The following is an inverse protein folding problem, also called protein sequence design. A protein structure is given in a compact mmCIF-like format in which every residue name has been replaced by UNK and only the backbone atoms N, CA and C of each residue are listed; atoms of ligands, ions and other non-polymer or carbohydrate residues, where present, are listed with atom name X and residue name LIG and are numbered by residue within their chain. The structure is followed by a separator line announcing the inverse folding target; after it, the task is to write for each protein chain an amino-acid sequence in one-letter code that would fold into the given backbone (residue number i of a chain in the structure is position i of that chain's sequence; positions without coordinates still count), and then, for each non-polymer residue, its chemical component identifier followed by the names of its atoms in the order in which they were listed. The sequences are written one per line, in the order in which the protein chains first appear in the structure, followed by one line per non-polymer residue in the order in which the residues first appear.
data_IF_068786869059
#
_entry.id   IF_068786869059
#
_cell.length_a   1.000
_cell.length_b   1.000
_cell.length_c   1.000
_cell.angle_alpha   90.00
_cell.angle_beta   90.00
_cell.angle_gamma   90.00
#
_symmetry.space_group_name_H-M   'P 1'
#
loop_
_entity.id
_entity.type
_entity.pdbx_description
1 polymer ?
#
# COMPACT_ATOMS: atom_id res chain seq x y z
N UNK A 1 53.55 43.37 68.31
CA UNK A 1 53.51 42.13 67.64
C UNK A 1 52.47 42.25 66.47
N UNK A 2 53.43 42.31 65.58
CA UNK A 2 53.33 42.95 63.88
C UNK A 2 52.69 41.21 63.09
N UNK A 3 51.65 41.40 62.60
CA UNK A 3 51.39 40.01 62.00
C UNK A 3 51.34 40.49 60.32
N UNK A 4 52.47 39.53 59.75
CA UNK A 4 52.40 40.11 58.23
C UNK A 4 51.70 39.69 57.44
N UNK A 5 51.17 39.94 56.97
CA UNK A 5 49.93 39.08 55.84
C UNK A 5 51.06 39.42 54.83
N UNK A 6 51.22 37.67 54.28
CA UNK A 6 51.54 37.25 52.94
C UNK A 6 50.69 37.72 52.00
N UNK A 7 51.23 38.48 51.15
CA UNK A 7 50.94 39.00 49.65
C UNK A 7 50.79 37.55 48.84
N UNK A 8 50.89 36.63 49.21
CA UNK A 8 50.78 35.12 48.44
C UNK A 8 49.50 34.73 48.62
N UNK A 9 48.82 34.64 49.91
CA UNK A 9 47.43 34.26 49.85
C UNK A 9 46.51 34.67 49.26
N UNK A 10 46.58 36.06 48.66
CA UNK A 10 45.72 37.08 48.09
C UNK A 10 45.09 36.63 47.05
N UNK A 11 46.81 36.30 46.46
CA UNK A 11 46.31 36.29 44.71
C UNK A 11 46.18 34.78 44.84
N UNK A 12 46.21 33.92 45.27
CA UNK A 12 45.64 32.35 45.28
C UNK A 12 44.29 32.33 45.66
N UNK A 13 43.92 33.15 46.87
CA UNK A 13 42.10 33.68 46.42
C UNK A 13 41.45 34.30 45.24
N UNK A 14 42.21 35.40 44.97
CA UNK A 14 41.61 35.44 43.73
C UNK A 14 41.97 34.70 42.56
N UNK A 15 43.23 33.71 41.84
CA UNK A 15 42.97 32.94 41.25
C UNK A 15 41.74 31.90 40.96
N UNK A 16 41.83 31.58 42.63
CA UNK A 16 40.57 30.39 42.32
C UNK A 16 39.04 30.59 42.22
N UNK A 17 38.74 32.32 42.52
CA UNK A 17 37.90 32.81 42.19
C UNK A 17 37.27 33.26 40.51
N UNK A 18 38.64 33.48 40.18
CA UNK A 18 38.46 33.60 38.72
C UNK A 18 38.51 32.51 37.82
N UNK A 19 39.02 31.58 38.38
CA UNK A 19 39.06 30.01 38.26
C UNK A 19 37.31 29.39 38.27
N UNK A 20 36.90 29.94 39.42
CA UNK A 20 35.48 29.34 39.57
C UNK A 20 34.20 29.80 38.34
N UNK A 21 34.50 31.42 38.52
CA UNK A 21 33.73 32.40 37.34
C UNK A 21 34.02 31.81 36.26
N UNK A 22 35.05 31.23 35.62
CA UNK A 22 35.60 30.98 34.10
C UNK A 22 34.87 29.00 34.15
N UNK A 23 34.72 28.32 35.37
CA UNK A 23 34.32 27.04 35.28
C UNK A 23 32.69 27.06 34.87
N UNK A 24 32.03 28.28 36.15
CA UNK A 24 30.40 28.30 35.75
C UNK A 24 30.32 28.82 34.51
N UNK A 25 31.11 30.16 34.39
CA UNK A 25 30.32 30.68 32.97
C UNK A 25 30.58 29.83 31.52
N UNK A 26 31.60 28.88 31.23
CA UNK A 26 31.73 27.87 30.48
C UNK A 26 29.96 26.65 30.66
N UNK A 27 29.30 26.66 31.80
CA UNK A 27 28.11 25.68 32.32
C UNK A 27 27.32 26.09 32.26
N UNK A 28 27.11 27.90 31.52
CA UNK A 28 26.28 28.75 30.71
C UNK A 28 25.39 27.96 29.92
N UNK A 29 24.09 27.69 29.99
CA UNK A 29 23.01 27.58 28.94
C UNK A 29 23.80 27.30 27.56
N UNK A 30 24.44 26.10 26.83
CA UNK A 30 23.87 25.45 25.91
C UNK A 30 23.20 25.09 25.85
N UNK A 31 21.66 25.66 25.01
CA UNK A 31 20.16 24.77 24.99
C UNK A 31 20.66 23.64 24.12
N UNK A 32 20.89 22.84 24.62
CA UNK A 32 21.20 21.41 23.40
C UNK A 32 20.63 21.67 22.24
N UNK A 33 20.85 21.55 21.54
CA UNK A 33 20.54 21.98 19.92
C UNK A 33 19.89 20.92 19.35
N UNK A 34 18.54 20.83 19.59
CA UNK A 34 17.86 19.43 19.57
C UNK A 34 18.10 19.25 18.27
N UNK A 35 19.27 18.08 17.68
CA UNK A 35 19.41 18.29 16.41
C UNK A 35 18.44 17.20 15.96
N UNK A 36 18.28 18.26 14.33
CA UNK A 36 17.00 17.80 14.02
C UNK A 36 16.62 16.11 13.64
N UNK A 37 16.17 15.13 13.82
CA UNK A 37 16.11 13.56 13.85
C UNK A 37 15.82 13.47 12.78
N UNK A 38 15.57 14.06 11.32
CA UNK A 38 15.18 13.84 10.03
C UNK A 38 16.71 14.16 9.18
N UNK A 39 17.14 12.89 8.33
CA UNK A 39 18.29 13.11 7.63
C UNK A 39 17.56 13.12 6.02
N UNK A 40 18.17 14.08 5.86
CA UNK A 40 17.85 14.50 4.41
C UNK A 40 18.42 13.43 3.31
N UNK A 41 17.73 12.79 2.16
CA UNK A 41 18.03 12.08 1.35
C UNK A 41 17.32 11.92 -0.03
N UNK A 42 17.72 11.38 -1.04
CA UNK A 42 16.83 11.30 -2.11
C UNK A 42 15.48 9.72 -1.57
N UNK A 43 14.79 10.15 -2.04
CA UNK A 43 13.89 8.98 -2.34
C UNK A 43 14.26 7.62 -2.56
N UNK A 44 15.05 7.37 -3.32
CA UNK A 44 15.67 6.22 -3.69
C UNK A 44 16.87 5.75 -2.86
N UNK A 45 17.89 6.59 -2.46
CA UNK A 45 18.53 6.21 -1.19
C UNK A 45 17.80 5.34 0.22
N UNK A 46 16.66 6.13 0.29
CA UNK A 46 15.88 5.96 1.44
C UNK A 46 15.01 4.64 1.49
N UNK A 47 14.17 4.55 0.38
CA UNK A 47 13.59 2.99 -0.42
C UNK A 47 15.06 1.86 -0.22
N UNK A 48 16.09 2.34 -0.60
CA UNK A 48 16.85 1.03 -0.96
C UNK A 48 17.91 0.68 0.66
N UNK A 49 17.98 2.14 1.65
CA UNK A 49 18.02 1.92 2.75
C UNK A 49 19.48 1.91 2.55
N UNK A 50 20.52 3.18 1.60
CA UNK A 50 21.79 3.78 1.36
C UNK A 50 21.57 4.76 2.57
N UNK A 51 20.75 5.18 3.37
CA UNK A 51 20.75 6.32 3.96
C UNK A 51 20.33 5.59 5.73
N UNK A 52 21.63 5.91 6.51
CA UNK A 52 21.02 5.48 7.85
C UNK A 52 20.48 6.61 8.51
N UNK A 53 19.17 6.47 9.76
CA UNK A 53 18.61 7.24 10.13
C UNK A 53 17.81 6.92 11.49
N UNK A 54 18.32 7.59 12.61
CA UNK A 54 17.58 7.48 13.85
C UNK A 54 16.50 7.04 13.71
N UNK A 55 15.40 6.36 14.18
CA UNK A 55 13.95 5.68 14.06
C UNK A 55 13.23 5.52 12.51
N UNK A 56 14.70 5.40 11.85
CA UNK A 56 14.04 6.12 10.08
C UNK A 56 13.50 6.92 9.87
N UNK A 57 13.37 7.80 10.32
CA UNK A 57 12.84 9.36 9.78
C UNK A 57 13.76 10.13 8.86
N UNK A 58 13.47 10.62 7.88
CA UNK A 58 13.63 10.92 6.95
C UNK A 58 13.32 12.21 6.39
N UNK A 59 14.04 13.40 5.74
CA UNK A 59 13.41 14.38 5.16
C UNK A 59 13.30 14.14 3.72
N UNK A 60 12.80 14.01 2.86
CA UNK A 60 12.57 14.06 1.34
C UNK A 60 11.70 15.20 0.67
N UNK A 61 12.43 15.01 -0.62
CA UNK A 61 11.78 15.90 -1.36
C UNK A 61 10.36 15.17 -1.98
N UNK A 62 9.27 16.09 -1.97
CA UNK A 62 7.80 15.73 -2.19
C UNK A 62 7.84 14.89 -3.35
N UNK A 63 7.31 13.67 -3.28
CA UNK A 63 7.60 12.93 -4.61
C UNK A 63 6.38 13.11 -5.39
N UNK A 64 6.35 12.81 -6.60
CA UNK A 64 5.24 12.40 -7.51
C UNK A 64 4.58 11.24 -7.11
N UNK A 65 3.25 11.41 -7.03
CA UNK A 65 2.36 10.40 -7.14
C UNK A 65 1.63 9.69 -8.19
N UNK A 66 1.47 8.88 -7.85
CA UNK A 66 1.16 7.56 -9.38
C UNK A 66 -0.12 7.32 -9.32
N UNK A 67 -0.59 6.88 -8.01
CA UNK A 67 -1.69 6.81 -7.83
C UNK A 67 -2.77 6.98 -6.21
N UNK A 68 -3.53 7.50 -5.88
CA UNK A 68 -3.67 8.10 -4.67
C UNK A 68 -5.12 7.77 -4.26
N UNK A 69 -5.42 6.70 -3.53
CA UNK A 69 -7.13 6.54 -2.60
C UNK A 69 -6.86 6.42 -1.49
N UNK A 70 -7.75 7.20 -0.70
CA UNK A 70 -7.88 7.48 0.71
C UNK A 70 -6.65 7.68 1.43
N UNK A 71 -6.05 7.14 2.43
CA UNK A 71 -5.15 7.77 3.11
C UNK A 71 -3.44 6.65 2.05
N UNK A 72 -3.67 6.32 1.26
CA UNK A 72 -2.67 5.30 0.56
C UNK A 72 -2.06 5.68 -0.51
N UNK A 73 -1.34 6.32 -0.84
CA UNK A 73 -0.68 6.34 -2.20
C UNK A 73 0.67 5.68 -3.06
N UNK A 74 0.65 5.62 -4.41
CA UNK A 74 1.99 4.88 -4.91
C UNK A 74 3.01 6.00 -5.13
N UNK A 75 3.84 5.93 -5.04
CA UNK A 75 5.10 6.69 -5.50
C UNK A 75 5.97 5.56 -6.37
N UNK A 76 6.37 6.34 -7.20
CA UNK A 76 7.46 5.78 -8.11
C UNK A 76 8.12 6.26 -8.89
N UNK A 77 9.50 5.98 -8.41
CA UNK A 77 11.47 6.90 -9.17
C UNK A 77 11.52 5.59 -9.69
N UNK A 78 11.51 5.74 -10.79
CA UNK A 78 11.91 4.56 -12.04
C UNK A 78 11.34 3.32 -11.71
N UNK A 79 12.42 2.28 -11.58
CA UNK A 79 11.82 0.95 -11.69
C UNK A 79 11.64 0.62 -10.06
N UNK A 80 11.38 1.80 -8.92
CA UNK A 80 10.91 1.56 -7.34
C UNK A 80 9.52 1.82 -7.49
N UNK A 81 8.44 1.32 -6.76
CA UNK A 81 7.39 1.29 -6.15
C UNK A 81 7.48 1.35 -5.18
N UNK A 82 6.83 2.76 -4.16
CA UNK A 82 6.69 2.66 -2.78
C UNK A 82 5.89 3.04 -2.68
N UNK A 83 4.91 2.78 -1.27
CA UNK A 83 3.85 3.04 -0.88
C UNK A 83 3.96 4.39 0.31
N UNK A 84 2.93 5.00 0.29
CA UNK A 84 3.02 6.39 1.12
C UNK A 84 1.68 6.83 2.35
N UNK A 85 1.96 7.09 3.15
CA UNK A 85 0.88 7.42 4.09
C UNK A 85 0.66 8.20 4.74
N UNK A 86 -0.62 8.94 4.39
CA UNK A 86 -0.81 10.22 5.53
C UNK A 86 -2.38 10.50 5.17
N UNK A 87 -2.99 11.30 6.26
CA UNK A 87 -4.16 11.45 7.16
C UNK A 87 -5.03 11.88 5.85
N UNK A 88 -5.87 11.79 5.15
CA UNK A 88 -6.97 12.99 4.24
C UNK A 88 -5.63 12.85 2.61
N UNK A 89 -4.74 11.61 2.07
CA UNK A 89 -4.04 11.89 1.29
C UNK A 89 -4.83 12.22 0.03
N UNK A 90 -5.74 11.27 -0.25
CA UNK A 90 -6.51 11.34 -1.70
C UNK A 90 -6.44 13.08 -1.81
N UNK A 91 -7.28 13.96 -0.60
CA UNK A 91 -7.84 15.18 -0.92
C UNK A 91 -6.50 16.26 -0.58
N UNK A 92 -5.18 16.04 -0.43
CA UNK A 92 -4.53 16.40 0.16
C UNK A 92 -3.21 16.99 -1.10
N UNK A 93 -2.51 15.66 -1.30
CA UNK A 93 -1.46 15.34 -2.13
C UNK A 93 -0.98 16.08 -3.12
N UNK A 94 -1.88 17.00 -3.60
CA UNK A 94 -1.65 17.88 -4.31
C UNK A 94 -0.70 19.30 -4.00
N UNK A 95 -1.20 19.21 -2.41
CA UNK A 95 -0.93 20.20 -1.80
C UNK A 95 0.72 20.08 -1.53
N UNK A 96 0.88 18.68 -1.63
CA UNK A 96 2.01 18.35 -1.09
C UNK A 96 3.90 19.11 -1.53
N UNK A 97 3.27 18.85 -3.15
CA UNK A 97 4.24 19.19 -4.24
C UNK A 97 5.40 20.42 -4.12
N UNK A 98 6.59 20.29 -4.16
CA UNK A 98 7.17 21.47 -4.13
C UNK A 98 7.39 21.45 -2.31
N UNK A 99 7.10 20.64 -1.58
CA UNK A 99 7.22 20.53 0.04
C UNK A 99 8.45 19.66 -0.05
N UNK A 100 9.27 19.83 1.17
CA UNK A 100 10.12 18.84 1.78
C UNK A 100 9.35 18.08 3.29
N UNK A 101 9.08 16.81 3.01
CA UNK A 101 8.27 15.80 4.04
C UNK A 101 9.34 14.86 4.71
N UNK A 102 9.29 15.18 6.03
CA UNK A 102 9.62 14.67 7.04
C UNK A 102 8.93 12.74 6.83
N UNK A 103 9.16 12.13 6.25
CA UNK A 103 8.72 10.87 6.67
C UNK A 103 9.54 9.87 7.47
N UNK A 104 8.72 8.83 8.03
CA UNK A 104 8.94 7.97 8.83
C UNK A 104 9.04 6.51 7.62
N UNK A 105 9.97 5.62 7.59
CA UNK A 105 10.09 4.15 6.79
C UNK A 105 9.33 3.11 7.86
N UNK A 106 8.32 2.60 7.94
CA UNK A 106 7.68 1.59 8.92
C UNK A 106 7.91 0.05 7.73
N UNK A 107 7.81 -1.03 8.56
CA UNK A 107 7.92 -2.05 8.24
C UNK A 107 6.56 -3.00 8.36
N UNK A 108 5.59 -2.47 9.48
CA UNK A 108 3.92 -3.20 10.04
C UNK A 108 3.00 -2.07 9.22
N UNK A 109 1.78 -2.03 8.89
CA UNK A 109 1.69 -3.21 8.48
C UNK A 109 2.25 -3.61 7.44
N UNK A 110 3.04 -4.26 6.59
CA UNK A 110 3.51 -4.72 5.20
C UNK A 110 2.74 -4.66 4.36
N UNK A 111 3.39 -4.26 3.02
CA UNK A 111 4.53 -3.63 2.88
C UNK A 111 5.66 -2.84 3.80
N UNK A 112 6.60 -2.76 3.38
CA UNK A 112 7.53 -1.17 3.88
C UNK A 112 6.61 -0.10 3.29
N UNK A 113 6.65 0.67 3.83
CA UNK A 113 6.20 1.89 3.09
C UNK A 113 6.57 3.41 3.97
N UNK A 114 6.01 4.82 3.65
CA UNK A 114 6.17 5.71 4.29
C UNK A 114 5.10 6.44 4.79
N UNK A 115 5.57 7.03 6.24
CA UNK A 115 4.14 7.73 6.91
C UNK A 115 4.25 8.96 6.90
N UNK A 116 4.03 9.85 6.56
CA UNK A 116 4.13 10.96 6.76
C UNK A 116 3.90 11.37 7.99
N UNK A 117 5.38 12.06 8.52
CA UNK A 117 5.61 13.12 10.13
C UNK A 117 5.62 14.52 10.21
N UNK A 118 5.67 15.11 8.82
CA UNK A 118 6.51 16.38 8.73
C UNK A 118 6.11 17.18 7.64
N UNK A 119 5.84 18.21 7.10
CA UNK A 119 5.58 19.20 6.31
C UNK A 119 6.69 20.25 6.39
N UNK A 120 7.42 20.66 5.30
CA UNK A 120 8.40 22.07 5.78
C UNK A 120 8.18 22.67 4.19
N UNK A 121 8.10 23.84 4.33
CA UNK A 121 7.72 24.74 3.11
C UNK A 121 8.80 26.11 3.27
N UNK A 122 9.65 26.30 2.31
CA UNK A 122 10.99 27.62 2.54
C UNK A 122 11.64 27.38 3.92
N UNK A 123 11.95 25.96 4.33
CA UNK A 123 12.88 25.77 5.36
C UNK A 123 12.39 25.85 6.68
N UNK A 124 10.89 26.49 6.69
CA UNK A 124 10.03 26.31 7.97
C UNK A 124 9.05 25.01 7.68
N UNK A 125 9.34 24.47 9.16
CA UNK A 125 8.07 23.42 9.41
C UNK A 125 6.67 23.86 9.65
N UNK A 126 6.08 23.80 8.54
CA UNK A 126 4.69 24.10 8.89
C UNK A 126 3.57 23.31 9.57
N UNK A 127 3.68 22.00 9.78
CA UNK A 127 3.14 21.01 10.19
C UNK A 127 4.20 19.70 10.48
N UNK A 128 3.93 19.12 11.79
CA UNK A 128 4.83 18.30 12.29
C UNK A 128 3.77 17.06 12.72
N UNK A 129 4.43 16.12 13.54
CA UNK A 129 3.29 14.75 14.56
C UNK A 129 2.68 15.11 15.55
N UNK A 130 2.82 16.67 15.96
CA UNK A 130 1.90 17.23 16.51
C UNK A 130 0.97 17.68 16.56
N UNK A 131 0.61 18.29 14.77
CA UNK A 131 -0.56 18.86 13.97
C UNK A 131 -0.66 17.87 13.21
N UNK A 132 -0.07 16.78 12.54
CA UNK A 132 -0.55 16.11 11.38
C UNK A 132 -0.94 14.83 12.56
N UNK A 133 -2.59 14.56 11.75
CA UNK A 133 -2.99 13.68 12.60
C UNK A 133 -2.16 11.73 11.73
N UNK A 134 -1.79 10.52 12.50
CA UNK A 134 -1.46 9.87 12.20
C UNK A 134 -2.77 9.14 11.37
N UNK A 135 -3.07 8.58 10.22
CA UNK A 135 -4.20 8.01 9.81
C UNK A 135 -4.24 6.69 10.88
N UNK A 136 -5.61 6.65 10.99
CA UNK A 136 -6.07 5.58 12.12
C UNK A 136 -6.40 4.47 11.22
N UNK A 137 -6.98 4.29 10.42
CA UNK A 137 -6.81 3.22 9.22
C UNK A 137 -6.59 3.71 7.69
N UNK A 138 -5.69 2.38 7.36
CA UNK A 138 -5.00 2.86 5.53
C UNK A 138 -4.74 1.28 5.37
N UNK A 139 -5.30 1.20 3.93
CA UNK A 139 -5.43 -0.22 3.43
C UNK A 139 -3.75 -0.31 2.22
N UNK A 140 -2.58 -1.38 2.52
CA UNK A 140 -2.10 -1.63 1.36
C UNK A 140 -2.27 -2.98 0.99
N UNK A 141 -1.51 -2.96 -0.24
CA UNK A 141 -1.32 -4.16 -1.35
C UNK A 141 -0.63 -5.08 -0.34
N UNK A 142 -0.66 -6.68 -0.20
CA UNK A 142 0.47 -7.48 0.12
C UNK A 142 0.99 -7.62 -1.06
N UNK A 143 2.17 -7.19 -1.04
CA UNK A 143 3.19 -7.36 -2.10
C UNK A 143 3.80 -9.01 -1.78
N UNK A 144 3.91 -9.80 -2.64
CA UNK A 144 4.42 -10.96 -2.49
C UNK A 144 5.53 -11.39 -3.40
N UNK A 145 6.80 -11.64 -3.07
CA UNK A 145 8.31 -11.88 -4.28
C UNK A 145 7.64 -13.22 -5.01
N UNK A 146 8.22 -13.37 -6.24
CA UNK A 146 8.56 -14.01 -7.57
C UNK A 146 8.87 -15.57 -7.17
N UNK A 147 9.53 -15.92 -5.99
CA UNK A 147 9.52 -16.96 -5.27
C UNK A 147 8.50 -18.09 -4.98
N UNK A 148 7.31 -16.82 -4.15
CA UNK A 148 6.03 -17.35 -3.23
C UNK A 148 5.03 -18.05 -3.59
N UNK A 149 4.98 -17.52 -4.80
CA UNK A 149 3.83 -17.28 -5.97
C UNK A 149 4.44 -18.81 -7.07
N UNK A 150 3.65 -19.79 -7.82
CA UNK A 150 3.97 -20.80 -8.64
C UNK A 150 3.44 -20.56 -10.05
N UNK A 151 5.49 -20.22 -10.22
CA UNK A 151 5.55 -19.83 -11.85
C UNK A 151 5.34 -21.09 -12.87
N UNK A 152 5.06 -22.07 -12.08
CA UNK A 152 4.63 -23.47 -13.39
C UNK A 152 3.41 -23.41 -13.33
N UNK A 153 2.20 -22.28 -13.12
CA UNK A 153 1.11 -22.04 -12.76
C UNK A 153 0.67 -22.11 -14.37
N UNK A 154 -0.03 -23.37 -15.08
CA UNK A 154 -0.15 -24.02 -16.52
C UNK A 154 -0.69 -22.04 -17.09
N UNK A 155 0.38 -21.89 -18.46
CA UNK A 155 -0.09 -20.26 -18.72
C UNK A 155 -1.15 -20.98 -20.14
N UNK A 156 -2.54 -21.65 -19.97
CA UNK A 156 -4.01 -22.11 -19.86
C UNK A 156 -4.81 -20.42 -19.69
N UNK A 157 -4.53 -19.64 -21.12
CA UNK A 157 -5.32 -18.38 -20.59
C UNK A 157 -6.77 -19.27 -20.28
N UNK A 158 -7.58 -18.90 -19.32
CA UNK A 158 -9.19 -18.83 -18.77
C UNK A 158 -9.92 -18.57 -20.09
N UNK A 159 -9.92 -19.19 -20.89
CA UNK A 159 -10.96 -18.67 -21.78
C UNK A 159 -12.02 -18.61 -21.56
N UNK A 160 -12.43 -17.70 -21.89
CA UNK A 160 -14.25 -17.70 -22.20
C UNK A 160 -14.86 -18.17 -21.92
N UNK A 161 -15.84 -18.51 -20.55
CA UNK A 161 -16.50 -19.74 -20.11
C UNK A 161 -17.94 -19.51 -20.46
N UNK A 162 -18.37 -19.85 -21.87
CA UNK A 162 -19.33 -19.53 -22.54
C UNK A 162 -20.67 -20.23 -21.47
N UNK A 163 -21.87 -19.40 -21.95
CA UNK A 163 -22.69 -19.69 -20.69
C UNK A 163 -24.25 -20.79 -21.12
N UNK A 164 -23.62 -21.58 -22.59
CA UNK A 164 -24.18 -22.74 -23.01
C UNK A 164 -23.90 -24.36 -22.12
N UNK A 165 -24.94 -24.62 -22.15
CA UNK A 165 -24.63 -25.98 -21.45
C UNK A 165 -23.86 -26.69 -21.72
N UNK A 166 -22.99 -26.91 -23.18
CA UNK A 166 -21.79 -27.89 -23.35
C UNK A 166 -20.67 -26.56 -23.28
N UNK A 167 -20.77 -25.62 -23.14
CA UNK A 167 -19.33 -24.81 -22.39
C UNK A 167 -19.20 -24.89 -21.35
N UNK A 168 -20.57 -24.90 -20.21
CA UNK A 168 -19.94 -24.71 -18.83
C UNK A 168 -19.82 -26.45 -18.72
N UNK A 169 -20.23 -27.07 -19.35
CA UNK A 169 -19.49 -28.86 -18.81
C UNK A 169 -18.19 -29.00 -19.00
N UNK A 170 -18.07 -28.30 -20.38
CA UNK A 170 -16.52 -28.47 -20.57
C UNK A 170 -15.58 -27.31 -19.70
N UNK A 171 -16.07 -26.36 -19.36
CA UNK A 171 -15.17 -26.05 -18.57
C UNK A 171 -15.53 -26.49 -17.58
N UNK A 172 -16.68 -27.09 -16.27
CA UNK A 172 -16.40 -27.53 -15.21
C UNK A 172 -15.69 -29.01 -15.30
N UNK A 173 -15.41 -29.87 -16.38
CA UNK A 173 -14.14 -31.00 -16.20
C UNK A 173 -12.83 -30.07 -16.38
N UNK A 174 -12.48 -29.58 -17.24
CA UNK A 174 -11.39 -28.34 -17.06
C UNK A 174 -10.55 -27.78 -16.09
N UNK A 175 -11.83 -27.13 -15.59
CA UNK A 175 -11.56 -25.97 -14.09
C UNK A 175 -11.67 -25.77 -12.73
N UNK A 176 -12.55 -27.17 -12.73
CA UNK A 176 -13.57 -27.27 -11.34
C UNK A 176 -12.45 -28.78 -11.30
N UNK A 177 -12.34 -29.29 -9.30
CA UNK A 177 -12.61 -30.37 -9.17
C UNK A 177 -13.37 -31.40 -9.83
N UNK A 178 -12.68 -32.95 -9.86
CA UNK A 178 -13.49 -33.67 -9.99
C UNK A 178 -14.36 -34.91 -9.24
N UNK A 179 -13.56 -34.29 -7.94
CA UNK A 179 -14.31 -34.95 -6.57
C UNK A 179 -14.08 -33.44 -5.45
N UNK A 180 -15.35 -33.58 -4.33
CA UNK A 180 -15.39 -32.71 -3.95
C UNK A 180 -14.16 -33.07 -3.04
N UNK A 181 -13.47 -31.93 -2.52
CA UNK A 181 -11.92 -31.71 -1.01
C UNK A 181 -10.75 -32.18 -2.21
N UNK A 182 -11.02 -32.52 -4.02
CA UNK A 182 -9.49 -32.30 -4.29
C UNK A 182 -9.48 -30.78 -4.32
N UNK A 183 -7.36 -30.58 -4.72
CA UNK A 183 -7.28 -29.16 -5.09
C UNK A 183 -7.49 -28.39 -5.84
N UNK A 184 -8.35 -27.37 -5.93
CA UNK A 184 -8.37 -26.23 -6.98
C UNK A 184 -7.64 -25.99 -7.99
N UNK A 185 -8.38 -26.15 -9.61
CA UNK A 185 -6.78 -26.01 -10.37
C UNK A 185 -6.99 -24.50 -10.07
N UNK A 186 -5.49 -24.00 -10.51
CA UNK A 186 -5.21 -22.58 -10.79
C UNK A 186 -4.58 -22.07 -11.94
N UNK A 187 -5.06 -21.23 -12.93
CA UNK A 187 -4.65 -20.85 -14.08
C UNK A 187 -4.12 -19.64 -14.52
N UNK A 188 -2.67 -18.93 -15.30
CA UNK A 188 -2.57 -17.67 -15.74
C UNK A 188 -3.74 -17.43 -16.77
N UNK A 189 -4.38 -16.22 -16.42
CA UNK A 189 -5.42 -15.62 -17.57
C UNK A 189 -4.50 -13.49 -17.41
N UNK A 190 -5.36 -13.29 -18.26
CA UNK A 190 -5.65 -11.70 -18.55
C UNK A 190 -6.87 -11.63 -19.00
N UNK A 191 -7.88 -10.54 -17.88
CA UNK A 191 -8.78 -9.90 -18.56
C UNK A 191 -8.54 -8.25 -18.65
N UNK A 192 -8.68 -8.42 -20.23
CA UNK A 192 -9.01 -6.91 -20.82
C UNK A 192 -9.84 -6.11 -19.80
N UNK A 193 -11.28 -6.48 -19.94
CA UNK A 193 -12.50 -5.38 -18.99
C UNK A 193 -12.75 -5.97 -17.56
N UNK A 194 -13.06 -5.46 -16.47
CA UNK A 194 -13.48 -5.97 -15.94
C UNK A 194 -14.32 -4.00 -14.76
N UNK A 195 -15.39 -4.88 -13.94
CA UNK A 195 -15.92 -3.92 -13.85
C UNK A 195 -16.57 -4.05 -11.94
N UNK A 196 -16.64 -2.92 -11.20
CA UNK A 196 -17.35 -2.60 -10.11
C UNK A 196 -18.24 -2.74 -9.84
N UNK A 197 -19.59 -3.65 -9.52
CA UNK A 197 -21.03 -3.39 -9.63
C UNK A 197 -21.59 -3.83 -8.90
N UNK A 198 -22.96 -3.10 -8.65
CA UNK A 198 -24.02 -3.82 -7.65
C UNK A 198 -23.79 -5.40 -7.95
N UNK A 199 -24.19 -5.93 -7.19
CA UNK A 199 -24.45 -7.69 -7.44
C UNK A 199 -25.34 -8.11 -8.34
N UNK A 200 -25.18 -8.67 -9.73
CA UNK A 200 -26.44 -9.04 -10.08
C UNK A 200 -27.63 -10.28 -9.39
N UNK A 201 -26.80 -10.57 -8.44
CA UNK A 201 -28.28 -11.15 -7.41
C UNK A 201 -28.73 -10.49 -6.92
N UNK A 202 -28.61 -9.36 -6.72
CA UNK A 202 -29.64 -7.90 -5.93
C UNK A 202 -30.99 -8.39 -5.96
N UNK A 203 -31.69 -8.26 -5.23
CA UNK A 203 -33.70 -8.19 -5.36
C UNK A 203 -33.62 -6.46 -6.39
N UNK A 204 -34.69 -6.86 -7.16
CA UNK A 204 -34.72 -5.83 -8.14
C UNK A 204 -35.76 -4.71 -7.00
N UNK A 205 -34.61 -3.04 -7.53
CA UNK A 205 -35.82 -2.30 -7.13
C UNK A 205 -34.83 -1.98 -5.45
N UNK A 206 -33.99 -2.73 -5.18
CA UNK A 206 -32.97 -2.75 -3.70
C UNK A 206 -32.26 -1.12 -4.19
N UNK A 207 -31.71 -0.72 -3.11
CA UNK A 207 -30.83 0.53 -3.48
C UNK A 207 -29.40 0.45 -2.42
N UNK A 208 -28.67 0.02 -3.62
CA UNK A 208 -27.35 -1.08 -2.93
C UNK A 208 -26.27 0.00 -1.81
N UNK A 209 -26.23 -1.15 -0.96
CA UNK A 209 -25.10 -0.41 0.10
C UNK A 209 -23.79 -0.95 -0.37
N UNK A 210 -22.81 -0.36 -0.13
CA UNK A 210 -21.28 -0.71 -0.33
C UNK A 210 -21.02 -1.96 -0.49
N UNK A 211 -21.51 -2.73 0.47
CA UNK A 211 -21.47 -4.30 0.61
C UNK A 211 -22.11 -4.80 -0.09
N UNK A 212 -22.78 -4.13 -1.02
CA UNK A 212 -23.64 -5.15 -2.21
C UNK A 212 -22.91 -4.85 -3.37
N UNK A 213 -21.84 -4.30 -3.53
CA UNK A 213 -20.74 -4.36 -4.87
C UNK A 213 -19.80 -5.97 -5.11
N UNK A 214 -19.65 -5.57 -5.96
CA UNK A 214 -18.43 -6.90 -6.50
C UNK A 214 -18.13 -6.21 -7.56
N UNK A 215 -16.16 -7.29 -7.58
CA UNK A 215 -15.91 -7.04 -8.69
C UNK A 215 -16.28 -7.85 -10.10
N UNK A 216 -16.08 -8.53 -11.42
CA UNK A 216 -16.68 -9.02 -12.30
C UNK A 216 -15.54 -8.79 -13.32
N UNK A 217 -14.88 -9.92 -13.95
CA UNK A 217 -13.64 -10.33 -15.04
C UNK A 217 -14.57 -10.37 -16.18
N UNK A 218 -14.64 -9.24 -17.22
CA UNK A 218 -15.92 -9.72 -18.27
C UNK A 218 -14.89 -10.11 -19.54
N UNK A 219 -15.29 -11.42 -19.95
CA UNK A 219 -15.40 -11.62 -21.28
C UNK A 219 -16.20 -10.94 -22.35
N UNK A 220 -16.26 -11.80 -23.13
CA UNK A 220 -16.47 -11.40 -24.70
C UNK A 220 -18.11 -11.53 -24.93
N UNK A 221 -18.91 -12.55 -23.99
CA UNK A 221 -20.13 -12.84 -23.29
C UNK A 221 -20.52 -13.18 -22.56
N UNK A 222 -19.98 -13.83 -21.51
CA UNK A 222 -19.99 -13.79 -19.90
C UNK A 222 -19.06 -13.38 -19.18
N UNK A 223 -18.98 -12.99 -18.17
CA UNK A 223 -18.52 -12.68 -16.71
C UNK A 223 -18.44 -13.47 -15.56
N UNK A 224 -17.43 -13.63 -15.07
CA UNK A 224 -16.91 -13.89 -13.46
C UNK A 224 -17.10 -13.00 -12.50
N UNK A 225 -17.75 -13.39 -10.95
CA UNK A 225 -17.66 -12.45 -9.95
C UNK A 225 -16.51 -13.17 -9.07
N UNK A 226 -16.24 -12.20 -9.10
CA UNK A 226 -14.66 -12.22 -8.18
C UNK A 226 -14.54 -12.15 -6.58
N UNK A 227 -14.51 -13.44 -6.37
CA UNK A 227 -15.05 -13.70 -4.94
C UNK A 227 -13.55 -13.85 -3.63
N UNK A 228 -13.51 -13.58 -2.21
CA UNK A 228 -12.78 -13.92 -1.70
C UNK A 228 -11.41 -13.19 -1.87
N UNK A 229 -11.88 -11.35 -2.05
CA UNK A 229 -10.79 -10.46 -2.37
C UNK A 229 -10.38 -9.86 -1.03
N UNK A 230 -8.96 -9.48 -1.16
CA UNK A 230 -8.19 -8.77 0.24
C UNK A 230 -8.74 -7.09 0.04
N UNK A 231 -8.72 -6.57 0.87
CA UNK A 231 -8.94 -5.65 1.03
C UNK A 231 -7.42 -4.60 0.01
N UNK A 232 -6.39 -5.09 0.24
CA UNK A 232 -5.60 -4.41 -0.68
C UNK A 232 -5.35 -5.10 -1.72
N UNK A 233 -6.02 -5.81 -2.52
CA UNK A 233 -6.32 -6.35 -3.41
C UNK A 233 -7.24 -5.45 -4.25
N UNK A 234 -8.32 -5.58 -3.26
CA UNK A 234 -9.57 -4.17 -3.99
C UNK A 234 -9.14 -3.21 -4.24
N UNK A 235 -7.99 -2.79 -3.26
CA UNK A 235 -7.57 -1.14 -3.64
C UNK A 235 -6.57 -1.10 -4.87
N UNK A 236 -5.85 -2.63 -5.31
CA UNK A 236 -5.16 -2.12 -6.58
C UNK A 236 -6.20 -2.67 -7.57
N UNK A 237 -7.25 -3.23 -7.60
CA UNK A 237 -8.16 -3.31 -8.66
C UNK A 237 -8.70 -1.75 -8.72
N UNK A 238 -9.37 -1.45 -7.97
CA UNK A 238 -9.13 0.51 -8.46
C UNK A 238 -8.68 0.71 -9.43
N UNK A 239 -7.03 1.32 -8.96
CA UNK A 239 -5.91 1.48 -9.43
C UNK A 239 -5.73 1.05 -10.59
N UNK A 240 -6.09 -0.52 -10.81
CA UNK A 240 -6.30 -1.04 -12.66
C UNK A 240 -7.11 -0.63 -12.96
N UNK A 241 -8.52 -0.16 -12.57
CA UNK A 241 -9.56 0.35 -13.26
C UNK A 241 -9.79 1.48 -13.79
N UNK A 242 -9.13 2.45 -12.75
CA UNK A 242 -8.73 4.12 -13.09
C UNK A 242 -7.82 4.29 -13.84
N UNK A 243 -6.70 3.75 -14.43
CA UNK A 243 -5.93 3.62 -15.19
C UNK A 243 -6.18 2.99 -16.60
N UNK A 244 -7.30 2.12 -16.69
CA UNK A 244 -7.62 1.55 -18.13
C UNK A 244 -6.59 0.18 -18.26
N UNK A 245 -6.26 -0.35 -17.04
CA UNK A 245 -5.24 -1.37 -17.20
C UNK A 245 -5.92 -2.98 -16.69
N UNK A 246 -4.87 -3.69 -17.42
CA UNK A 246 -5.92 -5.31 -18.07
C UNK A 246 -5.53 -6.12 -16.48
N UNK A 247 -6.49 -6.72 -15.91
CA UNK A 247 -6.59 -7.78 -15.26
C UNK A 247 -5.39 -8.95 -15.25
N UNK A 248 -3.85 -9.02 -15.08
CA UNK A 248 -3.01 -10.13 -15.58
C UNK A 248 -2.77 -10.87 -14.34
N UNK A 249 -2.67 -12.23 -14.28
CA UNK A 249 -2.88 -13.21 -13.37
C UNK A 249 -3.11 -14.32 -12.59
N UNK A 250 -3.10 -14.96 -11.58
CA UNK A 250 -3.34 -16.32 -11.37
C UNK A 250 -5.05 -16.32 -10.61
N UNK A 251 -6.04 -17.34 -11.31
CA UNK A 251 -7.30 -17.55 -11.33
C UNK A 251 -7.88 -18.58 -10.67
N UNK A 252 -8.05 -19.04 -9.59
CA UNK A 252 -8.88 -20.11 -9.82
C UNK A 252 -10.58 -20.31 -9.92
N UNK A 253 -11.32 -20.58 -10.78
CA UNK A 253 -12.82 -20.93 -10.57
C UNK A 253 -13.59 -21.59 -9.15
N UNK A 254 -14.13 -20.54 -8.43
CA UNK A 254 -14.87 -21.51 -7.23
C UNK A 254 -16.02 -22.85 -7.66
N UNK A 255 -16.58 -22.02 -8.08
CA UNK A 255 -18.11 -22.28 -9.01
C UNK A 255 -18.53 -22.35 -10.23
N UNK A 256 -19.25 -22.66 -10.74
CA UNK A 256 -20.49 -22.11 -12.06
C UNK A 256 -21.51 -22.33 -11.62
N UNK A 257 -22.69 -21.48 -12.50
CA UNK A 257 -24.12 -21.70 -11.97
C UNK A 257 -24.74 -22.42 -12.91
N UNK A 258 -25.26 -23.94 -12.36
CA UNK A 258 -25.72 -24.84 -12.66
C UNK A 258 -27.17 -24.67 -13.38
N UNK A 259 -27.74 -23.85 -13.17
CA UNK A 259 -29.57 -23.14 -13.53
C UNK A 259 -28.94 -22.62 -14.86
N UNK A 260 -29.38 -23.14 -16.10
CA UNK A 260 -29.63 -22.62 -17.57
C UNK A 260 -30.25 -20.85 -17.13
N UNK A 261 -31.91 -21.03 -16.45
CA UNK A 261 -32.41 -19.60 -16.37
C UNK A 261 -31.79 -18.66 -15.77
N UNK A 262 -31.02 -19.25 -15.05
CA UNK A 262 -29.72 -18.17 -14.14
C UNK A 262 -28.74 -17.74 -15.23
N UNK A 263 -28.09 -18.58 -16.19
CA UNK A 263 -26.99 -17.99 -16.89
C UNK A 263 -27.23 -17.52 -18.27
N UNK A 264 -28.63 -17.38 -18.38
CA UNK A 264 -29.11 -16.53 -19.70
C UNK A 264 -29.39 -15.65 -19.73
N UNK A 265 -29.21 -15.21 -18.31
CA UNK A 265 -29.78 -13.53 -18.30
C UNK A 265 -28.94 -13.02 -18.54
N UNK A 266 -29.01 -11.89 -19.17
CA UNK A 266 -27.94 -10.81 -19.86
C UNK A 266 -27.99 -9.61 -18.89
N UNK A 267 -26.96 -9.29 -17.94
CA UNK A 267 -26.72 -8.31 -17.04
C UNK A 267 -25.76 -6.58 -17.81
N UNK A 268 -26.76 -5.77 -17.99
CA UNK A 268 -26.06 -4.50 -18.26
C UNK A 268 -24.60 -4.24 -18.14
N UNK A 269 -23.30 -4.84 -19.38
CA UNK A 269 -22.40 -4.29 -18.98
C UNK A 269 -21.58 -5.43 -18.32
N UNK A 270 -22.02 -6.54 -18.12
CA UNK A 270 -21.54 -7.76 -17.42
C UNK A 270 -21.57 -9.04 -18.44
N UNK A 271 -23.04 -8.83 -19.31
CA UNK A 271 -23.10 -9.76 -20.13
C UNK A 271 -23.93 -11.55 -19.30
N UNK A 272 -23.11 -12.45 -19.44
CA UNK A 272 -23.84 -13.28 -18.50
C UNK A 272 -22.68 -13.72 -17.28
N UNK A 273 -23.26 -13.79 -16.30
CA UNK A 273 -23.00 -13.66 -15.25
C UNK A 273 -22.79 -15.69 -14.79
N UNK A 274 -21.87 -16.32 -15.61
CA UNK A 274 -21.54 -17.90 -15.14
C UNK A 274 -21.16 -18.70 -14.26
N UNK A 275 -20.69 -17.56 -13.11
CA UNK A 275 -19.43 -18.53 -12.18
C UNK A 275 -19.17 -17.35 -11.20
N UNK A 276 -18.39 -18.09 -10.09
CA UNK A 276 -16.84 -17.39 -9.31
C UNK A 276 -15.90 -17.42 -9.55
N UNK A 277 -15.31 -16.34 -9.08
CA UNK A 277 -13.44 -17.30 -9.58
C UNK A 277 -13.01 -15.95 -8.04
N UNK A 278 -11.77 -16.53 -8.00
CA UNK A 278 -10.59 -16.12 -7.07
C UNK A 278 -9.54 -15.40 -7.46
N UNK A 279 -9.16 -14.18 -7.45
CA UNK A 279 -7.92 -14.47 -7.88
C UNK A 279 -6.96 -14.42 -6.79
N UNK A 280 -6.23 -15.14 -7.34
CA UNK A 280 -4.87 -16.01 -5.75
C UNK A 280 -3.86 -14.67 -6.32
N UNK A 281 -3.48 -13.94 -7.32
CA UNK A 281 -2.55 -13.27 -7.28
C UNK A 281 -2.65 -12.56 -8.86
N UNK A 282 -2.66 -10.87 -8.69
CA UNK A 282 -1.80 -10.52 -10.10
C UNK A 282 -0.99 -9.60 -10.10
N UNK A 283 -0.72 -9.20 -11.34
CA UNK A 283 0.52 -8.24 -12.14
C UNK A 283 0.92 -7.08 -11.88
N UNK A 284 1.20 -5.93 -10.68
CA UNK A 284 1.26 -4.99 -11.06
C UNK A 284 2.75 -3.95 -11.21
N UNK A 285 3.31 -3.62 -12.36
CA UNK A 285 4.98 -3.03 -12.66
C UNK A 285 5.36 -4.53 -12.72
N UNK A 286 6.75 -4.58 -11.57
CA UNK A 286 7.45 -5.37 -11.35
C UNK A 286 6.91 -6.07 -9.91
N UNK A 287 6.15 -6.33 -8.83
CA UNK A 287 5.68 -6.67 -8.08
C UNK A 287 4.16 -7.56 -8.56
N UNK A 288 3.89 -8.37 -7.88
CA UNK A 288 2.80 -9.24 -7.23
C UNK A 288 1.77 -9.05 -6.10
N UNK A 289 1.08 -8.99 -6.58
CA UNK A 289 -0.32 -8.18 -5.67
C UNK A 289 -1.04 -9.76 -5.10
N UNK A 290 -0.95 -10.20 -3.64
CA UNK A 290 -1.70 -11.53 -3.39
C UNK A 290 -3.09 -10.80 -3.55
N UNK A 291 -4.03 -11.61 -4.43
CA UNK A 291 -5.36 -11.46 -4.13
C UNK A 291 -6.35 -11.94 -3.24
N UNK A 292 -5.96 -13.38 -2.76
CA UNK A 292 -6.53 -13.62 -1.55
C UNK A 292 -5.45 -13.66 -0.52
N UNK A 293 -6.00 -13.76 0.97
CA UNK A 293 -5.11 -14.15 2.12
C UNK A 293 -5.79 -15.87 2.42
N UNK A 294 -4.76 -16.62 2.05
CA UNK A 294 -4.95 -18.09 1.91
C UNK A 294 -4.07 -18.40 3.74
N UNK A 295 -5.29 -18.37 4.83
CA UNK A 295 -4.99 -18.49 6.20
C UNK A 295 -3.67 -19.56 6.81
N UNK A 296 -3.97 -20.50 6.21
CA UNK A 296 -2.83 -21.94 6.06
C UNK A 296 -1.25 -21.64 5.79
N UNK A 297 -1.01 -20.11 5.56
CA UNK A 297 0.32 -19.77 4.91
C UNK A 297 0.75 -19.40 6.36
#
# INVERSE_FOLDING_TARGET
MFGVTSSRRRVTILLMVVLAVTLFGLAGCSKKEVADPYVYDSLRAVTRGDTLSVNFRFEIDAPTFEYVRGNTGIIRDGNILEFFVAEGLEGNYQRLAGTLLGVRKTFSPQPTHLVLERIKRNGVVEADTTTLRRPAHYTLPRLVRAGAIDQNVPGAPLPEIGFKVGEIDEARSTFLPEKEGDPLRTVKSAFANFAYRPRHDLAAGATPSPEDYAWYLIGDTSSLEVVQLTDGAEWMLHLLKDKDLPVIGAFTLISLEDEWTKRRVEHPGLGHVVGKVRIDWFQYANAFVEGFENKDR
#
